data_IF_654572364231
#
_entry.id   IF_654572364231
#
_cell.length_a   1.000
_cell.length_b   1.000
_cell.length_c   1.000
_cell.angle_alpha   90.00
_cell.angle_beta   90.00
_cell.angle_gamma   90.00
#
_symmetry.space_group_name_H-M   'P 1'
#
loop_
_entity.id
_entity.type
_entity.pdbx_description
1 polymer ?
#
# COMPACT_ATOMS: atom_id res chain seq x y z
N UNK A 1 11.58 -10.86 4.40
CA UNK A 1 11.52 -11.21 5.58
C UNK A 1 12.50 -10.76 6.37
N UNK A 2 12.26 -10.00 7.85
CA UNK A 2 13.38 -9.53 8.48
C UNK A 2 13.97 -11.00 9.39
N UNK A 3 14.97 -11.30 10.21
CA UNK A 3 16.01 -12.33 10.49
C UNK A 3 15.03 -13.33 11.68
N UNK A 4 14.03 -12.55 11.90
CA UNK A 4 13.20 -13.69 12.96
C UNK A 4 12.08 -14.54 12.27
N UNK A 5 12.05 -14.34 11.38
CA UNK A 5 11.37 -15.21 10.46
C UNK A 5 11.55 -16.60 11.00
N UNK A 6 10.39 -17.18 11.73
CA UNK A 6 10.75 -18.55 11.75
C UNK A 6 10.83 -19.36 10.55
N UNK A 7 11.23 -20.70 10.71
CA UNK A 7 11.67 -21.43 9.57
C UNK A 7 10.32 -22.25 8.66
N UNK A 8 9.32 -22.21 9.08
CA UNK A 8 8.18 -22.75 8.46
C UNK A 8 7.52 -21.16 7.72
N UNK A 9 7.55 -20.66 8.03
CA UNK A 9 7.77 -19.33 6.95
C UNK A 9 8.35 -19.14 5.63
N UNK A 10 9.92 -18.96 6.02
CA UNK A 10 11.16 -19.18 5.54
C UNK A 10 11.12 -20.39 3.69
N UNK A 11 10.62 -21.49 4.57
CA UNK A 11 10.16 -22.77 3.92
C UNK A 11 9.13 -22.08 2.74
N UNK A 12 7.74 -21.98 3.57
CA UNK A 12 6.51 -21.62 3.11
C UNK A 12 7.03 -20.61 1.87
N UNK A 13 7.47 -19.45 1.82
CA UNK A 13 8.07 -18.11 0.99
C UNK A 13 9.21 -18.61 -0.14
N UNK A 14 9.77 -20.07 0.11
CA UNK A 14 10.85 -20.63 -0.84
C UNK A 14 9.91 -21.32 -1.98
N UNK A 15 9.08 -22.16 -1.53
CA UNK A 15 7.85 -22.76 -1.82
C UNK A 15 6.82 -22.69 -2.46
N UNK A 16 6.80 -21.54 -2.51
CA UNK A 16 5.07 -21.05 -3.00
C UNK A 16 5.11 -20.65 -4.28
N UNK A 17 4.08 -21.62 -5.06
CA UNK A 17 4.10 -21.28 -6.69
C UNK A 17 3.43 -20.11 -6.89
N UNK A 18 4.50 -18.89 -7.47
CA UNK A 18 3.66 -17.74 -8.04
C UNK A 18 3.61 -17.90 -9.40
N UNK A 19 2.38 -17.80 -9.76
CA UNK A 19 2.02 -18.34 -11.65
C UNK A 19 2.44 -17.00 -12.12
N UNK A 20 1.95 -15.64 -11.90
CA UNK A 20 1.96 -14.38 -12.22
C UNK A 20 2.77 -13.71 -12.41
N UNK A 21 4.22 -14.06 -12.70
CA UNK A 21 5.52 -12.86 -12.80
C UNK A 21 6.65 -13.97 -12.20
N UNK A 22 7.43 -12.96 -11.72
CA UNK A 22 8.68 -13.26 -11.25
C UNK A 22 8.37 -13.64 -9.63
N UNK A 23 8.89 -14.47 -9.25
CA UNK A 23 8.69 -14.82 -7.20
C UNK A 23 10.26 -13.93 -7.03
N UNK A 24 10.55 -13.09 -5.79
CA UNK A 24 12.25 -12.30 -5.56
C UNK A 24 11.49 -12.34 -3.63
N UNK A 25 12.04 -13.24 -2.96
CA UNK A 25 11.65 -13.72 -1.72
C UNK A 25 13.72 -12.95 -0.76
N UNK A 26 13.46 -11.88 -0.28
CA UNK A 26 14.63 -11.44 0.61
C UNK A 26 14.37 -11.56 1.93
N UNK A 27 15.23 -11.93 2.53
CA UNK A 27 15.59 -12.84 4.14
C UNK A 27 16.80 -12.10 4.80
N UNK A 28 16.59 -11.03 5.63
CA UNK A 28 17.53 -10.16 6.15
C UNK A 28 18.55 -11.12 7.01
N UNK A 29 19.65 -10.41 7.54
CA UNK A 29 20.59 -10.85 8.21
C UNK A 29 20.99 -10.67 9.21
N UNK A 30 20.34 -9.36 9.09
CA UNK A 30 20.74 -8.13 10.33
C UNK A 30 18.84 -7.84 10.53
N UNK A 31 18.49 -7.92 12.11
CA UNK A 31 17.08 -7.08 12.12
C UNK A 31 17.11 -5.49 11.73
N UNK A 32 15.88 -5.49 10.76
CA UNK A 32 15.77 -4.45 9.63
C UNK A 32 14.74 -3.01 10.66
N UNK A 33 13.70 -3.66 10.88
CA UNK A 33 11.99 -3.34 11.59
C UNK A 33 11.14 -2.88 10.55
N UNK A 34 10.14 -2.49 10.49
CA UNK A 34 9.08 -2.31 9.57
C UNK A 34 9.76 -1.20 8.69
N UNK A 35 10.25 -0.06 9.09
CA UNK A 35 10.53 1.16 7.80
C UNK A 35 11.75 0.69 7.05
N UNK A 36 12.56 -0.24 6.86
CA UNK A 36 13.67 -0.84 6.35
C UNK A 36 12.96 -1.79 5.34
N UNK A 37 11.92 -2.98 6.08
CA UNK A 37 11.76 -3.54 5.14
C UNK A 37 10.32 -3.44 4.29
N UNK A 38 10.03 -1.87 4.48
CA UNK A 38 9.31 -1.48 3.28
C UNK A 38 9.79 -0.66 2.10
N UNK A 39 10.51 0.45 2.88
CA UNK A 39 11.41 1.42 1.85
C UNK A 39 12.20 -0.03 0.87
N UNK A 40 13.20 -1.39 1.51
CA UNK A 40 13.56 -1.74 0.48
C UNK A 40 12.84 -2.68 -0.47
N UNK A 41 11.76 -2.76 -0.30
CA UNK A 41 10.54 -3.43 -0.93
C UNK A 41 10.38 -3.44 -2.51
N UNK A 42 10.55 -2.37 -2.90
CA UNK A 42 10.00 -1.94 -4.06
C UNK A 42 10.80 -0.42 -4.70
N UNK A 43 11.11 -0.81 -6.00
CA UNK A 43 12.17 0.79 -6.23
C UNK A 43 11.45 0.45 -7.72
N UNK A 44 10.67 1.81 -8.00
CA UNK A 44 10.27 1.73 -9.46
C UNK A 44 12.00 1.73 -10.41
N UNK A 45 11.32 1.06 -11.64
CA UNK A 45 12.49 0.96 -12.71
C UNK A 45 12.10 2.13 -14.05
N UNK A 46 10.92 2.68 -13.73
CA UNK A 46 10.53 3.67 -14.92
C UNK A 46 8.96 4.31 -14.27
N UNK A 47 8.58 5.42 -14.98
CA UNK A 47 7.69 5.97 -14.54
C UNK A 47 6.05 5.39 -14.76
N UNK A 48 6.18 3.81 -15.22
CA UNK A 48 4.79 2.96 -15.45
C UNK A 48 5.19 1.93 -14.22
N UNK A 49 5.99 1.88 -13.73
CA UNK A 49 6.06 0.57 -12.77
C UNK A 49 5.38 1.06 -11.34
N UNK A 50 4.33 0.19 -11.17
CA UNK A 50 3.42 0.60 -10.19
C UNK A 50 3.90 -0.39 -8.91
N UNK A 51 4.12 -0.47 -7.71
CA UNK A 51 3.79 -0.91 -6.78
C UNK A 51 2.89 -1.02 -5.95
N UNK A 52 1.96 -2.30 -5.46
CA UNK A 52 1.65 -2.51 -4.45
C UNK A 52 2.01 -3.21 -3.42
N UNK A 53 1.58 -2.80 -2.10
CA UNK A 53 2.10 -3.31 -0.79
C UNK A 53 1.06 -3.82 -0.05
N UNK A 54 1.46 -4.85 0.44
CA UNK A 54 0.50 -6.18 0.88
C UNK A 54 1.64 -6.54 2.45
N UNK A 55 0.31 -6.18 3.82
CA UNK A 55 1.09 -6.83 4.92
C UNK A 55 0.29 -8.21 4.64
N UNK A 56 0.81 -9.21 5.80
CA UNK A 56 0.71 -10.38 5.94
C UNK A 56 -0.49 -10.89 6.55
N UNK A 57 -0.81 -9.57 7.09
CA UNK A 57 -2.21 -9.94 7.09
C UNK A 57 -3.49 -8.71 6.74
N UNK A 58 -3.51 -8.78 5.76
CA UNK A 58 -4.32 -8.19 4.56
C UNK A 58 -4.77 -9.05 3.74
N UNK A 59 -6.29 -8.64 3.71
CA UNK A 59 -6.99 -9.55 2.43
C UNK A 59 -7.43 -8.61 1.41
N UNK A 60 -7.53 -8.99 0.27
CA UNK A 60 -8.14 -8.09 -0.19
C UNK A 60 -9.41 -8.65 -1.42
N UNK A 61 -9.84 -7.82 -1.52
CA UNK A 61 -11.72 -7.82 -2.60
C UNK A 61 -10.57 -8.56 -3.89
N UNK A 62 -11.38 -9.31 -4.08
CA UNK A 62 -11.06 -10.64 -5.71
C UNK A 62 -11.15 -9.48 -6.61
N UNK A 63 -12.03 -8.52 -6.65
CA UNK A 63 -11.62 -7.62 -7.55
C UNK A 63 -10.75 -5.72 -7.12
N UNK A 64 -9.82 -6.53 -6.64
CA UNK A 64 -8.93 -5.59 -5.77
C UNK A 64 -8.31 -4.97 -7.31
N UNK A 65 -7.62 -6.20 -8.26
CA UNK A 65 -6.69 -5.91 -9.09
C UNK A 65 -7.43 -5.28 -10.05
N UNK A 66 -8.27 -5.30 -10.50
CA UNK A 66 -9.36 -4.65 -11.28
C UNK A 66 -9.80 -3.12 -10.77
N UNK A 67 -9.50 -3.04 -9.66
CA UNK A 67 -9.82 -1.84 -9.17
C UNK A 67 -8.65 -0.82 -9.56
N UNK A 68 -7.62 -1.47 -9.04
CA UNK A 68 -5.73 -1.02 -8.88
C UNK A 68 -6.02 0.14 -10.35
N UNK A 69 -6.44 -1.20 -11.44
CA UNK A 69 -6.19 -1.18 -13.09
C UNK A 69 -6.40 0.10 -13.07
N UNK A 70 -8.68 0.47 -13.26
CA UNK A 70 -9.38 1.35 -13.00
C UNK A 70 -8.57 2.67 -12.25
N UNK A 71 -8.06 2.73 -11.52
CA UNK A 71 -7.65 3.89 -10.79
C UNK A 71 -6.27 4.38 -10.92
N UNK A 72 -5.45 3.81 -11.49
CA UNK A 72 -4.10 4.16 -12.37
C UNK A 72 -4.87 5.15 -13.64
N UNK A 73 -5.80 4.33 -14.38
CA UNK A 73 -6.24 4.62 -15.71
C UNK A 73 -6.86 6.70 -15.26
N UNK A 74 -7.74 6.36 -14.27
CA UNK A 74 -8.54 7.48 -13.90
C UNK A 74 -7.58 8.53 -13.13
N UNK A 75 -6.73 8.68 -11.89
CA UNK A 75 -5.46 9.02 -11.67
C UNK A 75 -4.42 9.46 -11.93
N UNK A 76 -3.96 8.42 -13.03
CA UNK A 76 -2.88 8.97 -13.70
C UNK A 76 -3.07 9.22 -15.45
N UNK A 77 -3.56 8.77 -15.77
CA UNK A 77 -3.43 8.66 -16.95
C UNK A 77 -4.95 9.46 -17.59
N UNK A 78 -6.00 9.95 -16.99
CA UNK A 78 -7.10 10.42 -16.69
C UNK A 78 -7.37 12.27 -17.11
N UNK A 79 -8.38 12.41 -17.23
CA UNK A 79 -8.65 13.95 -16.95
C UNK A 79 -8.72 14.16 -15.25
N UNK A 80 -9.20 13.31 -14.71
CA UNK A 80 -8.66 13.44 -13.00
C UNK A 80 -7.05 13.16 -12.57
N UNK A 81 -6.07 13.27 -13.12
CA UNK A 81 -4.72 13.07 -13.17
C UNK A 81 -4.33 14.26 -11.96
N UNK A 82 -3.70 14.04 -11.21
CA UNK A 82 -3.14 15.02 -10.11
C UNK A 82 -1.06 14.69 -9.97
N UNK A 83 -0.51 15.40 -10.08
CA UNK A 83 0.88 15.62 -10.29
C UNK A 83 1.24 15.02 -9.07
N UNK A 84 0.82 15.53 -7.41
CA UNK A 84 1.58 15.36 -6.45
C UNK A 84 0.99 14.19 -6.00
N UNK A 85 -0.06 13.22 -6.34
CA UNK A 85 -0.25 11.86 -6.30
C UNK A 85 0.55 11.11 -6.15
N UNK A 86 0.92 10.29 -4.52
CA UNK A 86 2.05 9.48 -4.67
C UNK A 86 1.40 8.06 -4.33
N UNK A 87 0.35 7.43 -4.44
CA UNK A 87 -0.44 6.75 -3.94
C UNK A 87 -1.86 6.73 -3.75
N UNK A 88 -2.85 5.47 -3.95
CA UNK A 88 -4.12 5.21 -3.73
C UNK A 88 -4.09 4.75 -2.60
N UNK A 89 -5.07 3.84 -2.26
CA UNK A 89 -5.91 2.90 -1.19
C UNK A 89 -7.26 2.75 -1.70
N UNK A 90 -7.59 1.82 -1.41
CA UNK A 90 -9.14 1.38 -1.37
C UNK A 90 -9.80 1.48 0.44
N UNK A 91 -8.85 0.90 1.02
CA UNK A 91 -8.66 1.17 2.11
C UNK A 91 -8.85 3.07 2.75
N UNK A 92 -9.95 2.99 3.59
CA UNK A 92 -10.19 4.26 4.55
C UNK A 92 -9.32 4.15 5.65
N UNK A 93 -8.60 4.45 6.32
CA UNK A 93 -7.82 4.72 7.70
C UNK A 93 -8.90 4.99 8.43
N UNK A 94 -8.86 3.46 9.50
CA UNK A 94 -9.65 3.66 10.42
C UNK A 94 -8.73 4.15 11.71
N UNK A 95 -7.34 4.12 11.83
CA UNK A 95 -6.21 4.32 12.64
C UNK A 95 -5.22 5.38 12.52
N UNK A 96 -4.95 5.84 13.34
CA UNK A 96 -4.12 7.32 13.11
C UNK A 96 -2.87 6.68 13.46
N UNK A 97 -1.63 6.39 13.01
CA UNK A 97 -0.19 6.30 13.42
C UNK A 97 0.72 6.43 13.61
N UNK A 98 0.10 7.68 12.93
CA UNK A 98 1.45 8.57 13.84
C UNK A 98 1.58 9.56 14.65
N UNK A 99 0.81 9.38 15.45
CA UNK A 99 0.23 10.14 16.91
C UNK A 99 1.71 9.17 17.82
N UNK A 100 3.01 10.32 18.29
CA UNK A 100 3.59 9.97 19.03
C UNK A 100 2.90 9.17 20.58
N UNK A 101 1.82 9.46 20.91
CA UNK A 101 1.27 8.86 22.07
C UNK A 101 0.82 7.50 21.83
N UNK A 102 0.84 7.05 20.14
CA UNK A 102 0.30 5.70 20.02
C UNK A 102 -1.05 5.97 19.34
N UNK A 103 -1.19 4.57 18.58
CA UNK A 103 -2.35 4.35 18.04
C UNK A 103 -3.52 5.33 18.56
N UNK A 104 -4.57 5.97 17.52
CA UNK A 104 -5.73 6.11 18.04
C UNK A 104 -6.78 5.80 17.05
N UNK A 105 -8.20 5.70 16.86
CA UNK A 105 -9.20 5.61 16.65
C UNK A 105 -9.24 6.94 15.58
N UNK A 106 -9.45 6.90 14.50
CA UNK A 106 -9.88 7.59 13.41
C UNK A 106 -10.89 7.56 12.64
N UNK A 107 -11.82 8.69 12.26
CA UNK A 107 -13.20 8.63 11.35
C UNK A 107 -12.78 9.04 10.14
N UNK A 108 -12.87 8.75 9.60
CA UNK A 108 -12.56 9.29 8.01
C UNK A 108 -13.69 9.91 7.47
N UNK A 109 -14.61 9.29 7.67
CA UNK A 109 -16.43 9.70 7.35
C UNK A 109 -16.95 11.11 7.85
N UNK A 110 -15.92 11.32 9.17
CA UNK A 110 -16.57 12.82 10.44
C UNK A 110 -15.85 14.12 9.16
N UNK A 111 -14.88 13.76 8.30
CA UNK A 111 -14.49 15.00 7.27
C UNK A 111 -15.12 15.39 6.36
N UNK A 112 -16.40 14.81 5.97
CA UNK A 112 -17.07 15.34 5.28
C UNK A 112 -18.69 15.56 6.22
N UNK A 113 -18.84 15.57 7.66
CA UNK A 113 -20.14 16.04 7.96
C UNK A 113 -20.24 17.71 8.33
N UNK A 114 -21.58 17.99 7.40
CA UNK A 114 -21.56 19.50 7.44
C UNK A 114 -21.48 19.91 5.40
N UNK A 115 -20.57 19.02 5.16
CA UNK A 115 -20.34 19.10 3.32
C UNK A 115 -21.39 18.43 2.09
N UNK A 116 -21.15 19.24 1.29
CA UNK A 116 -21.83 18.90 0.52
C UNK A 116 -21.58 17.01 -0.49
N UNK A 117 -20.74 16.58 -0.11
CA UNK A 117 -20.10 15.43 -0.44
C UNK A 117 -20.48 14.38 0.68
N UNK A 118 -21.07 13.08 -0.09
CA UNK A 118 -21.48 11.79 0.58
C UNK A 118 -20.29 11.51 1.56
N UNK A 119 -20.68 10.53 2.69
CA UNK A 119 -19.70 9.94 3.60
C UNK A 119 -18.63 9.20 3.27
N UNK A 120 -18.45 8.70 2.20
CA UNK A 120 -17.84 7.49 1.43
C UNK A 120 -16.74 8.34 0.50
N UNK A 121 -16.92 9.35 0.01
CA UNK A 121 -16.07 10.07 -0.65
C UNK A 121 -15.15 9.94 -0.57
N UNK A 122 -14.18 9.50 -2.23
CA UNK A 122 -12.51 9.64 -1.59
C UNK A 122 -12.21 11.24 -1.20
N UNK A 123 -11.23 10.98 -0.74
CA UNK A 123 -10.22 12.58 -0.12
C UNK A 123 -8.67 12.24 -0.28
N UNK A 124 -8.45 13.02 -0.29
CA UNK A 124 -6.85 12.98 0.28
C UNK A 124 -6.03 13.15 1.37
N UNK A 125 -5.17 11.95 1.80
CA UNK A 125 -4.47 11.95 2.88
C UNK A 125 -3.45 12.06 2.53
N UNK A 126 -2.67 12.86 3.54
CA UNK A 126 -0.95 13.13 3.70
C UNK A 126 -0.93 11.78 4.73
N UNK A 127 -1.19 10.96 5.01
CA UNK A 127 -0.96 10.01 5.69
C UNK A 127 -0.63 8.42 4.63
N UNK A 128 0.69 7.98 4.45
CA UNK A 128 0.44 6.43 3.62
C UNK A 128 -0.01 5.64 4.14
N UNK A 129 -0.68 5.02 3.42
CA UNK A 129 -1.27 3.70 3.73
C UNK A 129 -0.78 2.48 3.69
N UNK A 130 -0.23 1.42 4.17
CA UNK A 130 0.25 0.23 4.36
C UNK A 130 -0.83 -1.23 4.13
N UNK A 131 -1.35 -0.76 4.06
CA UNK A 131 -2.93 -1.93 3.71
C UNK A 131 -3.68 -1.67 2.37
N UNK A 132 -2.66 -2.32 1.42
CA UNK A 132 -3.04 -2.41 0.02
C UNK A 132 -3.43 -1.01 -0.57
N UNK A 133 -1.96 -0.66 -0.64
CA UNK A 133 -2.02 0.61 -0.93
C UNK A 133 -1.06 0.87 -2.35
N UNK A 134 -1.65 1.21 -4.26
CA UNK A 134 -0.57 1.20 -5.35
C UNK A 134 -0.19 2.67 -4.82
N UNK A 135 1.14 2.33 -5.16
CA UNK A 135 2.36 3.32 -5.02
C UNK A 135 2.97 3.80 -6.74
N UNK A 136 2.68 5.36 -6.72
CA UNK A 136 3.24 5.82 -8.34
C UNK A 136 4.58 5.71 -8.04
N UNK A 137 5.30 5.76 -9.25
CA UNK A 137 6.87 5.32 -9.36
C UNK A 137 7.50 7.06 -9.98
N UNK A 138 7.67 7.88 -9.57
CA UNK A 138 7.98 9.33 -9.27
C UNK A 138 9.43 9.67 -9.09
N UNK A 139 10.15 8.65 -10.07
CA UNK A 139 11.65 8.84 -10.22
C UNK A 139 12.00 10.47 -10.47
N UNK A 140 12.62 10.84 -9.10
CA UNK A 140 13.48 12.22 -9.70
C UNK A 140 14.68 11.97 -10.42
#
# INVERSE_FOLDING_TARGET
>A
MDRGADPVTIEFCSKFLWNHGSKNVRHRVIQGGLLPAVVESYYPNDYNDYGILLEDDVEVSPFYYLWVKYTILKYRYGPAKYQRLFGISLYGQRQMELHMVGRRPYDPESIFHGTKFPSRSPYLSQVPCSWGAVYFPEIK
#
